data_IF_466180050225
#
_entry.id   IF_466180050225
#
_cell.length_a   1.000
_cell.length_b   1.000
_cell.length_c   1.000
_cell.angle_alpha   90.00
_cell.angle_beta   90.00
_cell.angle_gamma   90.00
#
_symmetry.space_group_name_H-M   'P 1'
#
loop_
_entity.id
_entity.type
_entity.pdbx_description
1 polymer ?
#
# COMPACT_ATOMS: atom_id res chain seq x y z
N UNK A 1 13.41 -37.51 46.10
CA UNK A 1 13.87 -36.91 44.76
C UNK A 1 14.30 -35.51 44.81
N UNK A 2 15.49 -35.17 44.48
CA UNK A 2 16.33 -34.22 44.57
C UNK A 2 15.86 -32.65 43.92
N UNK A 3 16.59 -31.63 44.69
CA UNK A 3 15.94 -29.89 44.58
C UNK A 3 16.43 -29.43 43.04
N UNK A 4 15.81 -28.44 43.27
CA UNK A 4 16.15 -27.29 41.80
C UNK A 4 15.53 -25.90 41.95
N UNK A 5 16.45 -24.86 42.74
CA UNK A 5 16.14 -23.30 42.41
C UNK A 5 16.33 -22.90 41.46
N UNK A 6 15.43 -21.71 41.46
CA UNK A 6 15.76 -20.33 40.15
C UNK A 6 14.27 -20.48 39.77
N UNK A 7 13.46 -18.97 39.06
CA UNK A 7 14.36 -17.75 39.40
C UNK A 7 13.24 -17.21 38.30
N UNK A 8 12.40 -15.69 38.60
CA UNK A 8 10.91 -15.37 38.11
C UNK A 8 11.32 -14.81 36.98
N UNK A 9 10.78 -14.35 35.56
CA UNK A 9 11.10 -13.42 34.83
C UNK A 9 9.48 -13.07 34.41
N UNK A 10 9.54 -11.65 34.90
CA UNK A 10 8.19 -10.55 34.17
C UNK A 10 8.24 -10.51 33.07
N UNK A 11 7.22 -10.48 32.21
CA UNK A 11 6.98 -10.36 31.19
C UNK A 11 5.76 -9.37 31.04
N UNK A 12 6.18 -8.22 31.07
CA UNK A 12 5.51 -6.77 30.84
C UNK A 12 6.05 -6.88 29.48
N UNK A 13 4.47 -6.52 28.26
CA UNK A 13 4.56 -6.31 27.26
C UNK A 13 4.79 -5.45 26.71
N UNK A 14 6.12 -5.34 26.33
CA UNK A 14 6.75 -4.14 25.99
C UNK A 14 6.13 -3.34 24.92
N UNK A 15 5.08 -2.45 25.37
CA UNK A 15 5.15 -0.69 24.64
C UNK A 15 6.54 -0.72 24.71
N UNK A 16 7.76 -0.68 24.20
CA UNK A 16 8.76 0.08 23.88
C UNK A 16 8.62 1.01 22.62
N UNK A 17 8.48 1.91 22.74
CA UNK A 17 8.16 2.99 21.52
C UNK A 17 9.21 3.54 20.39
N UNK A 18 8.87 4.65 19.61
CA UNK A 18 9.77 5.22 19.23
C UNK A 18 9.77 6.30 19.48
N UNK A 19 11.03 6.57 20.41
CA UNK A 19 11.93 7.74 20.49
C UNK A 19 11.82 8.37 18.68
N UNK A 20 11.47 9.51 18.54
CA UNK A 20 12.25 10.39 17.57
C UNK A 20 13.65 10.60 17.83
N UNK A 21 14.29 10.03 16.90
CA UNK A 21 15.86 10.20 17.10
C UNK A 21 16.41 10.32 15.63
N UNK A 22 16.55 11.48 14.82
CA UNK A 22 16.65 11.83 13.85
C UNK A 22 17.81 11.28 13.01
N UNK A 23 18.35 11.68 11.81
CA UNK A 23 19.20 11.64 10.71
C UNK A 23 19.06 10.00 10.10
N UNK A 24 18.72 10.08 9.04
CA UNK A 24 18.84 9.34 7.99
C UNK A 24 17.86 9.34 6.99
N UNK A 25 18.12 10.00 5.73
CA UNK A 25 17.59 10.00 4.54
C UNK A 25 17.24 8.73 4.08
N UNK A 26 17.53 7.63 4.80
CA UNK A 26 16.93 6.58 3.53
C UNK A 26 16.27 5.85 5.28
N UNK A 27 15.00 5.03 4.53
CA UNK A 27 14.12 4.52 5.71
C UNK A 27 14.14 2.54 4.76
N UNK A 28 13.93 2.15 5.53
CA UNK A 28 13.60 0.83 5.46
C UNK A 28 12.37 0.34 6.51
N UNK A 29 11.22 0.35 5.97
CA UNK A 29 10.00 0.56 6.84
C UNK A 29 9.23 -1.38 6.46
N UNK A 30 9.35 -2.10 7.80
CA UNK A 30 8.09 -3.20 7.68
C UNK A 30 7.04 -2.91 8.95
N UNK A 31 5.93 -3.08 8.74
CA UNK A 31 4.62 -3.22 9.41
C UNK A 31 4.05 -4.20 9.21
N UNK A 32 3.13 -5.06 10.56
CA UNK A 32 2.36 -5.78 10.02
C UNK A 32 1.40 -5.63 10.94
N UNK A 33 0.18 -5.57 10.07
CA UNK A 33 -1.24 -5.63 11.12
C UNK A 33 -1.66 -6.85 11.87
N UNK A 34 -2.94 -6.00 12.93
CA UNK A 34 -2.96 -7.18 13.94
C UNK A 34 -4.24 -7.75 13.17
N UNK A 35 -5.30 -8.36 14.48
CA UNK A 35 -6.07 -9.10 13.67
C UNK A 35 -7.05 -7.83 13.34
N UNK A 36 -7.55 -6.98 14.15
CA UNK A 36 -8.12 -5.55 14.30
C UNK A 36 -7.56 -4.40 14.49
N UNK A 37 -7.62 -3.31 13.34
CA UNK A 37 -6.56 -2.82 13.31
C UNK A 37 -6.88 -1.04 12.51
N UNK A 38 -6.22 -0.32 12.91
CA UNK A 38 -5.74 0.78 12.17
C UNK A 38 -4.15 1.27 11.85
N UNK A 39 -3.93 1.12 11.16
CA UNK A 39 -2.37 0.58 10.53
C UNK A 39 -2.07 1.85 9.84
N UNK A 40 -0.70 3.37 10.20
CA UNK A 40 0.29 3.97 9.60
C UNK A 40 1.17 4.15 9.21
N UNK A 41 1.88 4.02 8.12
CA UNK A 41 3.07 4.21 7.85
C UNK A 41 3.40 5.52 6.85
N UNK A 42 4.85 6.21 7.06
CA UNK A 42 5.39 7.23 6.36
C UNK A 42 6.46 7.23 5.91
N UNK A 43 6.66 6.88 4.55
CA UNK A 43 8.21 7.52 4.21
C UNK A 43 9.32 8.36 5.05
N UNK A 44 10.28 8.19 4.91
CA UNK A 44 11.84 8.92 4.52
C UNK A 44 11.71 9.36 3.65
N UNK A 45 12.42 10.78 3.49
CA UNK A 45 13.09 11.29 1.69
C UNK A 45 13.60 10.15 1.00
N UNK A 46 14.58 9.02 1.33
CA UNK A 46 14.50 7.99 0.69
C UNK A 46 14.06 6.40 1.30
N UNK A 47 13.56 5.87 0.40
CA UNK A 47 13.43 4.55 1.24
C UNK A 47 12.84 3.20 0.70
N UNK A 48 12.62 1.96 1.36
CA UNK A 48 11.45 1.35 1.01
C UNK A 48 10.84 0.79 2.15
N UNK A 49 9.40 1.00 1.90
CA UNK A 49 8.33 0.70 3.16
C UNK A 49 7.32 -0.61 2.50
N UNK A 50 7.42 -1.14 3.60
CA UNK A 50 6.54 -2.53 3.32
C UNK A 50 5.13 -2.66 4.80
N UNK A 51 3.83 -2.76 3.84
CA UNK A 51 3.12 -3.18 5.00
C UNK A 51 2.30 -4.30 4.45
N UNK A 52 1.78 -5.08 5.58
CA UNK A 52 0.78 -6.10 5.75
C UNK A 52 -0.28 -5.68 6.29
N UNK A 53 -1.08 -5.71 5.77
CA UNK A 53 -2.68 -5.45 6.24
C UNK A 53 -3.32 -6.69 7.33
N UNK A 54 -4.29 -6.14 8.60
CA UNK A 54 -4.78 -7.46 9.46
C UNK A 54 -5.57 -7.69 8.90
N UNK A 55 -6.39 -8.89 9.42
CA UNK A 55 -7.56 -9.51 9.15
C UNK A 55 -8.35 -8.29 9.08
N UNK A 56 -8.92 -7.51 9.86
CA UNK A 56 -9.89 -6.92 9.46
C UNK A 56 -9.57 -5.28 10.25
N UNK A 57 -9.19 -4.30 8.56
CA UNK A 57 -8.14 -3.17 9.22
C UNK A 57 -8.77 -1.93 8.22
N UNK A 58 -8.06 -0.72 8.74
CA UNK A 58 -7.94 0.28 7.59
C UNK A 58 -6.64 0.69 7.93
N UNK A 59 -6.02 0.42 5.89
CA UNK A 59 -4.71 0.56 6.24
C UNK A 59 -4.15 1.68 5.71
N UNK A 60 -2.81 2.60 5.58
CA UNK A 60 -2.61 3.70 4.86
C UNK A 60 -0.72 4.14 4.77
N UNK A 61 -0.25 3.80 3.65
CA UNK A 61 1.00 4.00 3.37
C UNK A 61 1.25 5.47 2.66
N UNK A 62 2.15 6.28 3.14
CA UNK A 62 2.36 7.65 2.70
C UNK A 62 3.94 7.30 2.21
N UNK A 63 4.48 7.20 0.85
CA UNK A 63 5.77 7.47 0.37
C UNK A 63 6.52 7.93 0.83
N UNK A 64 7.65 8.52 0.61
CA UNK A 64 8.67 9.06 0.92
C UNK A 64 9.54 9.85 -0.76
N UNK A 65 9.91 11.11 -0.88
CA UNK A 65 10.12 11.26 -2.06
C UNK A 65 10.85 10.59 -2.80
N UNK A 66 11.32 9.53 -2.45
CA UNK A 66 12.63 8.88 -3.39
C UNK A 66 11.99 6.75 -2.92
N UNK A 67 11.09 6.63 -3.37
CA UNK A 67 10.70 5.31 -2.62
C UNK A 67 11.11 4.15 -3.59
N UNK A 68 10.45 2.74 -2.67
CA UNK A 68 9.75 1.85 -3.18
C UNK A 68 8.84 1.46 -2.27
N UNK A 69 7.67 1.27 -2.85
CA UNK A 69 6.35 1.10 -1.54
C UNK A 69 5.79 -0.12 -1.97
N UNK A 70 5.19 -0.84 -1.31
CA UNK A 70 4.36 -2.24 -0.72
C UNK A 70 3.46 -2.38 0.15
N UNK A 71 2.89 -2.41 -0.46
CA UNK A 71 0.91 -2.64 0.79
C UNK A 71 0.32 -3.97 0.29
N UNK A 72 0.58 -4.69 1.45
CA UNK A 72 -0.37 -6.09 0.98
C UNK A 72 -2.10 -5.86 2.01
N UNK A 73 -2.62 -5.62 1.09
CA UNK A 73 -4.29 -5.42 2.35
C UNK A 73 -4.60 -6.59 3.04
N UNK A 74 -5.64 -5.89 3.89
CA UNK A 74 -6.01 -6.78 4.89
C UNK A 74 -6.93 -8.41 4.26
N UNK A 75 -7.34 -8.90 5.50
CA UNK A 75 -8.74 -10.01 4.20
C UNK A 75 -10.31 -8.78 4.39
N UNK A 76 -10.04 -8.18 5.05
CA UNK A 76 -11.42 -7.40 5.02
C UNK A 76 -11.34 -5.76 5.58
N UNK A 77 -10.40 -4.84 4.56
CA UNK A 77 -10.34 -3.56 4.74
C UNK A 77 -10.34 -2.40 3.70
N UNK A 78 -9.68 -1.43 4.13
CA UNK A 78 -9.95 -0.42 3.59
C UNK A 78 -8.37 0.24 3.14
N UNK A 79 -7.75 -0.07 2.30
CA UNK A 79 -6.08 0.48 2.06
C UNK A 79 -6.06 1.46 1.07
N UNK A 80 -5.27 2.16 1.43
CA UNK A 80 -4.81 3.66 0.84
C UNK A 80 -3.07 3.69 0.86
N UNK A 81 -2.88 3.82 -0.23
CA UNK A 81 -1.21 4.18 -0.95
C UNK A 81 -1.01 5.72 -1.40
N UNK A 82 -0.53 6.35 -0.95
CA UNK A 82 -0.01 7.91 -1.30
C UNK A 82 1.54 7.15 -1.84
N UNK A 83 1.72 7.67 -2.95
CA UNK A 83 3.07 7.39 -3.71
C UNK A 83 4.22 8.81 -3.24
N UNK A 84 5.30 8.57 -3.07
CA UNK A 84 6.40 9.46 -3.43
C UNK A 84 6.36 10.23 -4.52
N UNK A 85 7.29 11.42 -4.81
CA UNK A 85 7.35 12.65 -5.71
C UNK A 85 7.77 11.28 -6.80
N UNK A 86 9.04 10.64 -6.74
CA UNK A 86 9.84 9.79 -7.16
C UNK A 86 9.84 7.92 -6.51
N UNK A 87 8.88 7.39 -7.60
CA UNK A 87 8.93 5.76 -6.60
C UNK A 87 8.51 4.77 -7.48
N UNK A 88 8.43 3.80 -7.00
CA UNK A 88 7.79 2.25 -8.00
C UNK A 88 6.96 1.89 -6.52
N UNK A 89 5.38 2.51 -6.73
CA UNK A 89 4.32 1.59 -5.59
C UNK A 89 3.44 0.58 -6.14
N UNK A 90 3.47 -0.75 -5.06
CA UNK A 90 2.75 -1.63 -5.63
C UNK A 90 1.81 -1.49 -4.12
N UNK A 91 0.70 -2.07 -4.50
CA UNK A 91 -0.67 -2.45 -3.75
C UNK A 91 -1.37 -3.51 -4.39
N UNK A 92 -1.58 -4.26 -3.31
CA UNK A 92 -2.27 -5.74 -3.46
C UNK A 92 -3.38 -5.29 -2.66
N UNK A 93 -4.56 -5.45 -2.88
CA UNK A 93 -6.09 -5.53 -2.48
C UNK A 93 -6.29 -6.48 -2.01
N UNK A 94 -7.17 -6.18 -0.68
CA UNK A 94 -7.77 -6.98 0.64
C UNK A 94 -8.53 -8.48 -0.20
N UNK A 95 -8.82 -9.28 0.32
CA UNK A 95 -9.98 -10.32 -0.72
C UNK A 95 -11.28 -9.50 -0.60
N UNK A 96 -11.38 -8.74 0.60
CA UNK A 96 -13.44 -8.20 0.46
C UNK A 96 -12.57 -6.82 1.13
N UNK A 97 -13.05 -5.74 -0.02
CA UNK A 97 -12.11 -4.38 0.48
C UNK A 97 -12.33 -3.27 -0.62
N UNK A 98 -12.03 -2.10 -0.04
CA UNK A 98 -11.77 -0.91 -1.04
C UNK A 98 -10.18 -0.84 -1.01
N UNK A 99 -9.67 -0.09 -2.24
CA UNK A 99 -7.97 -0.17 -2.48
C UNK A 99 -8.35 0.95 -3.11
N UNK A 100 -7.28 2.07 -2.86
CA UNK A 100 -7.54 3.74 -3.26
C UNK A 100 -5.48 3.49 -3.22
N UNK A 101 -5.12 3.94 -4.48
CA UNK A 101 -3.94 4.43 -4.69
C UNK A 101 -3.50 5.74 -5.94
N UNK A 102 -3.12 6.57 -5.17
CA UNK A 102 -2.59 7.90 -5.23
C UNK A 102 -1.38 7.76 -5.87
N UNK A 103 -0.88 7.69 -7.13
CA UNK A 103 0.45 7.81 -7.82
C UNK A 103 1.28 8.58 -7.47
N UNK A 104 2.79 8.80 -7.47
CA UNK A 104 3.64 9.96 -7.13
C UNK A 104 3.64 10.77 -8.76
N UNK A 105 4.47 12.00 -8.56
CA UNK A 105 4.48 12.78 -9.73
C UNK A 105 5.62 12.09 -10.66
N UNK A 106 6.56 11.25 -10.81
CA UNK A 106 7.09 10.18 -11.30
C UNK A 106 7.29 8.74 -10.59
N UNK A 107 6.55 7.92 -11.61
CA UNK A 107 6.71 6.57 -11.00
C UNK A 107 6.50 5.51 -11.85
N UNK A 108 6.51 4.36 -11.29
CA UNK A 108 5.30 3.02 -11.71
C UNK A 108 4.79 3.01 -10.63
N UNK A 109 3.55 3.04 -10.87
CA UNK A 109 2.30 2.77 -10.00
C UNK A 109 1.97 0.98 -10.43
N UNK A 110 1.79 -0.03 -9.75
CA UNK A 110 0.81 -1.47 -10.27
C UNK A 110 -0.14 -1.30 -8.43
N UNK A 111 -1.56 -1.66 -9.69
CA UNK A 111 -2.52 -2.11 -8.19
C UNK A 111 -3.05 -2.99 -8.46
N UNK A 112 -3.07 -4.64 -7.65
CA UNK A 112 -3.69 -5.19 -7.95
C UNK A 112 -4.84 -5.62 -6.79
N UNK A 113 -6.49 -5.44 -7.47
CA UNK A 113 -7.76 -5.88 -7.02
C UNK A 113 -7.56 -6.92 -5.93
N UNK A 114 -8.43 -6.90 -4.79
CA UNK A 114 -8.84 -8.21 -4.04
C UNK A 114 -10.18 -9.12 -4.59
N UNK A 115 -10.15 -10.02 -4.37
CA UNK A 115 -11.26 -10.95 -4.89
C UNK A 115 -13.03 -10.24 -4.97
N UNK A 116 -13.07 -9.49 -4.21
CA UNK A 116 -14.62 -8.66 -4.02
C UNK A 116 -13.89 -6.74 -3.64
N UNK A 117 -14.41 -5.73 -4.03
CA UNK A 117 -13.95 -4.59 -3.82
C UNK A 117 -14.62 -3.50 -4.72
N UNK A 118 -13.70 -2.60 -4.39
CA UNK A 118 -13.97 -1.57 -5.18
C UNK A 118 -12.55 -0.76 -5.12
N UNK A 119 -11.65 -0.55 -6.64
CA UNK A 119 -10.60 -0.35 -6.73
C UNK A 119 -10.43 0.68 -7.47
N UNK A 120 -9.55 2.09 -6.52
CA UNK A 120 -9.48 3.15 -7.44
C UNK A 120 -8.01 3.75 -7.31
N UNK A 121 -7.16 3.71 -8.78
CA UNK A 121 -6.38 3.81 -8.78
C UNK A 121 -5.69 5.53 -9.48
N UNK A 122 -5.01 6.25 -8.81
CA UNK A 122 -4.82 8.05 -9.85
C UNK A 122 -3.39 7.86 -10.19
N UNK A 123 -3.36 8.11 -11.05
CA UNK A 123 -1.90 8.09 -12.07
C UNK A 123 -1.46 8.87 -11.17
N UNK A 124 0.23 9.28 -11.46
CA UNK A 124 0.88 9.85 -11.32
C UNK A 124 1.29 11.23 -12.59
N UNK A 125 1.89 12.08 -12.61
CA UNK A 125 2.01 13.11 -13.67
C UNK A 125 2.84 12.56 -14.99
N UNK A 126 3.72 11.70 -14.39
CA UNK A 126 4.87 11.04 -15.69
C UNK A 126 5.22 9.50 -14.89
N UNK A 127 4.30 8.63 -15.66
CA UNK A 127 4.35 7.56 -14.79
C UNK A 127 4.00 6.49 -16.01
N UNK A 128 4.36 4.78 -15.35
CA UNK A 128 3.15 3.83 -15.75
C UNK A 128 2.48 3.75 -15.07
N UNK A 129 0.94 2.97 -15.23
CA UNK A 129 0.06 2.86 -14.41
C UNK A 129 -0.73 1.64 -14.95
N UNK A 130 -0.29 0.02 -13.86
CA UNK A 130 -1.00 -0.53 -14.29
C UNK A 130 -1.92 -1.43 -13.17
N UNK A 131 -3.12 -1.37 -13.29
CA UNK A 131 -4.65 -2.05 -12.78
C UNK A 131 -4.69 -3.18 -13.00
N UNK A 132 -4.66 -4.37 -12.20
CA UNK A 132 -5.32 -5.40 -12.47
C UNK A 132 -6.50 -5.38 -11.63
N UNK A 133 -7.61 -5.71 -12.08
CA UNK A 133 -9.17 -5.78 -11.24
C UNK A 133 -9.29 -7.02 -10.70
N UNK A 134 -9.89 -7.04 -9.20
CA UNK A 134 -10.64 -8.15 -8.71
C UNK A 134 -11.57 -8.92 -9.38
N UNK A 135 -12.03 -10.17 -9.15
CA UNK A 135 -12.74 -11.01 -9.63
C UNK A 135 -14.31 -10.66 -9.78
N UNK A 136 -14.50 -9.59 -8.13
CA UNK A 136 -15.97 -9.21 -8.63
C UNK A 136 -15.91 -7.62 -7.81
N UNK A 137 -15.52 -6.70 -8.82
CA UNK A 137 -15.72 -4.79 -8.33
C UNK A 137 -15.84 -3.99 -9.16
N UNK A 138 -15.80 -2.90 -8.69
CA UNK A 138 -15.54 -1.71 -9.66
C UNK A 138 -14.42 -1.25 -9.57
N UNK A 139 -13.89 -1.07 -10.80
CA UNK A 139 -12.06 -0.48 -10.99
C UNK A 139 -12.26 0.60 -11.63
N UNK A 140 -11.49 1.79 -11.25
CA UNK A 140 -11.28 2.89 -12.11
C UNK A 140 -10.17 3.56 -11.77
N UNK A 141 -9.16 3.63 -12.82
CA UNK A 141 -8.24 3.81 -13.10
C UNK A 141 -8.21 5.70 -13.69
N UNK A 142 -7.85 6.55 -13.18
CA UNK A 142 -7.00 7.56 -13.86
C UNK A 142 -5.92 8.02 -14.20
N UNK A 143 -5.81 8.20 -15.39
CA UNK A 143 -4.21 8.31 -15.65
C UNK A 143 -3.66 9.49 -15.68
N UNK A 144 -2.00 9.76 -15.55
CA UNK A 144 -1.02 10.96 -15.39
C UNK A 144 -1.33 11.76 -16.91
N UNK A 145 -1.16 12.93 -16.75
CA UNK A 145 -0.41 14.23 -18.14
C UNK A 145 0.33 13.25 -18.81
N UNK A 146 1.18 12.45 -18.37
CA UNK A 146 2.12 12.07 -19.30
C UNK A 146 3.07 10.04 -19.28
N UNK A 147 1.69 9.68 -19.19
CA UNK A 147 1.77 8.60 -18.70
C UNK A 147 1.52 7.65 -19.82
N UNK A 148 1.98 5.90 -19.77
CA UNK A 148 1.37 4.77 -20.04
C UNK A 148 -0.04 3.85 -18.95
N UNK A 149 -1.06 4.09 -19.27
CA UNK A 149 -2.27 3.31 -18.55
C UNK A 149 -1.86 1.38 -18.87
N UNK A 150 -2.63 0.90 -18.03
CA UNK A 150 -2.87 -0.32 -18.72
C UNK A 150 -4.02 -0.55 -17.49
N UNK A 151 -5.14 -1.05 -17.99
CA UNK A 151 -6.29 -1.78 -16.88
C UNK A 151 -6.82 -3.04 -17.53
N UNK A 152 -7.08 -3.94 -16.45
CA UNK A 152 -7.90 -5.38 -16.83
C UNK A 152 -8.72 -5.70 -15.91
N UNK A 153 -10.24 -5.77 -15.96
CA UNK A 153 -10.88 -5.23 -15.29
C UNK A 153 -11.10 -7.30 -14.93
N UNK A 154 -11.40 -7.63 -13.92
CA UNK A 154 -12.29 -9.12 -13.46
C UNK A 154 -13.33 -9.62 -14.04
N UNK A 155 -13.28 -10.74 -13.61
CA UNK A 155 -14.67 -11.64 -14.76
C UNK A 155 -16.18 -11.16 -14.72
N UNK A 156 -16.12 -10.27 -13.02
CA UNK A 156 -17.42 -10.03 -13.30
C UNK A 156 -17.60 -8.32 -12.60
N UNK A 157 -16.63 -7.81 -13.05
CA UNK A 157 -16.57 -6.59 -12.63
C UNK A 157 -17.16 -5.40 -13.46
N UNK A 158 -16.89 -4.12 -13.13
CA UNK A 158 -17.10 -2.75 -13.94
C UNK A 158 -15.81 -1.75 -14.23
N UNK A 159 -15.55 -2.02 -15.41
CA UNK A 159 -14.27 -0.94 -15.40
C UNK A 159 -14.75 0.60 -15.75
N UNK A 160 -13.52 1.31 -15.53
CA UNK A 160 -14.04 2.61 -15.91
C UNK A 160 -12.22 2.99 -15.95
N UNK A 161 -12.01 3.34 -17.02
CA UNK A 161 -10.49 4.65 -17.34
C UNK A 161 -10.97 5.69 -17.63
N UNK A 162 -10.01 6.60 -16.99
CA UNK A 162 -10.39 8.27 -17.56
C UNK A 162 -9.37 8.28 -18.67
N UNK A 163 -9.65 9.47 -18.84
CA UNK A 163 -9.09 9.83 -20.23
C UNK A 163 -8.17 10.45 -19.69
N UNK A 164 -6.49 10.19 -19.72
CA UNK A 164 -5.14 11.11 -19.49
C UNK A 164 -5.27 11.35 -21.31
N UNK A 165 -5.39 12.52 -21.13
CA UNK A 165 -5.08 13.16 -22.41
C UNK A 165 -4.12 12.95 -23.68
N UNK A 166 -4.35 13.05 -25.45
CA UNK A 166 -3.93 11.89 -26.11
C UNK A 166 -2.61 11.92 -26.23
N UNK A 167 -2.22 10.95 -26.64
CA UNK A 167 -0.82 10.20 -27.62
C UNK A 167 -0.83 11.15 -28.70
N UNK A 168 0.21 11.91 -28.84
CA UNK A 168 0.86 12.93 -29.51
C UNK A 168 1.86 12.14 -30.32
N UNK A 169 1.17 12.36 -31.91
CA UNK A 169 2.24 11.64 -32.79
C UNK A 169 3.91 11.28 -32.90
#
# INVERSE_FOLDING_TARGET
MPRGTNRPTNQKGRGKGNKKKGGGHHRHGKKDGGDHGHEKVNGGDHGHEHMDGGHHGHEHMNGGDHGHEHMDGGQHGHEHMDGGDHGHEHMDGGDHGHGNMDGGDHGHEHMDGGDHGHEHMDGGDHGHEHMDGGDHGHEHMDGGDHGHEHMNGGDHGHENMGDGAPNGD
#
